data_IF_500354496663
#
_entry.id   IF_500354496663
#
_cell.length_a   1.000
_cell.length_b   1.000
_cell.length_c   1.000
_cell.angle_alpha   90.00
_cell.angle_beta   90.00
_cell.angle_gamma   90.00
#
_symmetry.space_group_name_H-M   'P 1'
#
loop_
_entity.id
_entity.type
_entity.pdbx_description
1 polymer ?
#
# COMPACT_ATOMS: atom_id res chain seq x y z
N UNK A 1 5.72 13.03 19.65
CA UNK A 1 7.27 12.56 18.66
C UNK A 1 7.65 13.17 18.33
N UNK A 2 9.04 13.18 17.69
CA UNK A 2 9.76 14.00 16.87
C UNK A 2 9.72 14.21 15.56
N UNK A 3 9.61 15.63 14.90
CA UNK A 3 9.59 15.27 13.60
C UNK A 3 10.42 14.50 12.83
N UNK A 4 12.00 14.27 13.06
CA UNK A 4 12.25 13.25 12.58
C UNK A 4 11.88 11.71 12.60
N UNK A 5 11.34 11.50 13.55
CA UNK A 5 10.91 9.90 14.34
C UNK A 5 9.52 9.59 12.97
N UNK A 6 8.98 10.53 12.89
CA UNK A 6 7.58 10.34 12.35
C UNK A 6 7.83 10.23 10.76
N UNK A 7 9.08 10.90 10.02
CA UNK A 7 9.68 10.77 8.96
C UNK A 7 10.43 9.59 8.70
N UNK A 8 11.17 8.58 9.53
CA UNK A 8 11.51 7.50 9.86
C UNK A 8 10.59 6.78 9.77
N UNK A 9 9.12 6.76 10.15
CA UNK A 9 8.17 5.91 10.53
C UNK A 9 7.56 5.84 9.39
N UNK A 10 7.66 6.49 8.87
CA UNK A 10 6.59 7.04 7.64
C UNK A 10 7.39 6.14 5.90
N UNK A 11 8.47 6.51 6.11
CA UNK A 11 9.60 5.95 4.93
C UNK A 11 9.23 4.35 5.22
N UNK A 12 9.80 3.68 6.31
CA UNK A 12 9.23 2.29 6.63
C UNK A 12 8.23 1.83 6.15
N UNK A 13 7.38 2.73 6.84
CA UNK A 13 5.57 2.48 6.51
C UNK A 13 5.85 1.74 5.03
N UNK A 14 6.07 2.90 4.26
CA UNK A 14 5.48 3.25 2.76
C UNK A 14 6.11 1.82 2.26
N UNK A 15 7.51 1.20 2.76
CA UNK A 15 8.29 0.23 1.95
C UNK A 15 7.32 -0.78 2.51
N UNK A 16 7.27 -1.10 3.38
CA UNK A 16 6.17 -1.81 3.58
C UNK A 16 5.07 -2.44 2.77
N UNK A 17 4.13 -1.26 3.01
CA UNK A 17 3.37 -1.65 2.57
C UNK A 17 3.17 -1.65 1.19
N UNK A 18 3.98 -1.16 0.23
CA UNK A 18 4.82 -1.66 -1.02
C UNK A 18 4.96 -3.15 -1.15
N UNK A 19 5.71 -2.94 -0.60
CA UNK A 19 6.36 -4.76 -0.64
C UNK A 19 5.27 -5.59 -0.36
N UNK A 20 3.91 -5.57 0.65
CA UNK A 20 3.09 -6.63 0.56
C UNK A 20 1.78 -5.89 -0.09
N UNK A 21 1.67 -5.21 -1.13
CA UNK A 21 1.05 -5.03 -2.42
C UNK A 21 1.32 -5.88 -3.54
N UNK A 22 2.83 -5.23 -3.61
CA UNK A 22 3.43 -6.07 -5.00
C UNK A 22 2.79 -7.48 -4.69
N UNK A 23 3.61 -8.24 -3.59
CA UNK A 23 3.60 -9.51 -3.00
C UNK A 23 1.93 -10.34 -3.55
N UNK A 24 1.16 -9.51 -3.18
CA UNK A 24 -0.08 -9.67 -2.86
C UNK A 24 -0.93 -9.48 -4.30
N UNK A 25 -0.36 -8.36 -5.22
CA UNK A 25 -0.88 -8.52 -6.40
C UNK A 25 -0.28 -9.93 -7.62
N UNK A 26 0.97 -10.31 -7.44
CA UNK A 26 1.88 -11.00 -7.89
C UNK A 26 0.98 -12.71 -7.18
N UNK A 27 0.57 -12.99 -6.08
CA UNK A 27 0.10 -13.90 -5.45
C UNK A 27 -1.45 -14.03 -6.32
N UNK A 28 -2.45 -13.10 -6.33
CA UNK A 28 -3.68 -13.01 -6.79
C UNK A 28 -3.64 -13.21 -8.38
N UNK A 29 -2.60 -11.87 -8.57
CA UNK A 29 -1.99 -12.65 -10.28
C UNK A 29 -1.60 -13.47 -10.57
N UNK A 30 -0.68 -14.63 -10.42
CA UNK A 30 -0.38 -15.76 -10.53
C UNK A 30 -1.58 -17.13 -9.90
N UNK A 31 -2.12 -16.82 -9.02
CA UNK A 31 -3.75 -17.66 -9.07
C UNK A 31 -4.55 -17.61 -9.80
N UNK A 32 -4.95 -16.28 -10.21
CA UNK A 32 -6.29 -15.81 -10.91
C UNK A 32 -6.43 -15.65 -12.57
N UNK A 33 -5.10 -14.80 -12.94
CA UNK A 33 -5.05 -14.16 -14.31
C UNK A 33 -4.47 -15.02 -14.67
N UNK A 34 -3.72 -16.65 -14.77
CA UNK A 34 -3.10 -17.80 -15.58
C UNK A 34 -4.61 -18.35 -15.80
N UNK A 35 -5.79 -18.22 -15.58
CA UNK A 35 -6.91 -18.47 -16.00
C UNK A 35 -7.75 -17.66 -16.90
N UNK A 36 -7.43 -16.18 -16.58
CA UNK A 36 -8.68 -15.32 -17.46
C UNK A 36 -7.90 -13.78 -17.14
N UNK A 37 -7.34 -13.78 -18.44
CA UNK A 37 -6.28 -12.87 -18.82
C UNK A 37 -7.46 -11.32 -18.65
N UNK A 38 -8.65 -10.76 -18.74
CA UNK A 38 -9.25 -9.85 -18.89
C UNK A 38 -9.22 -9.32 -16.78
N UNK A 39 -8.67 -10.06 -15.59
CA UNK A 39 -8.67 -9.90 -14.22
C UNK A 39 -7.37 -9.23 -14.16
N UNK A 40 -6.45 -9.03 -15.33
CA UNK A 40 -5.23 -8.72 -14.87
C UNK A 40 -5.12 -7.19 -15.11
N UNK A 41 -5.47 -6.38 -15.55
CA UNK A 41 -6.28 -5.11 -15.28
C UNK A 41 -6.70 -4.62 -14.16
N UNK A 42 -7.90 -5.54 -13.70
CA UNK A 42 -8.79 -5.05 -12.15
C UNK A 42 -8.10 -5.23 -10.93
N UNK A 43 -7.31 -6.12 -11.08
CA UNK A 43 -6.36 -6.67 -10.32
C UNK A 43 -5.30 -6.25 -10.24
N UNK A 44 -4.61 -5.37 -10.85
CA UNK A 44 -3.59 -4.39 -10.99
C UNK A 44 -4.11 -3.09 -10.07
N UNK A 45 -5.48 -2.75 -10.85
CA UNK A 45 -5.84 -1.72 -10.47
C UNK A 45 -6.02 -1.07 -9.32
N UNK A 46 -6.92 -2.57 -8.42
CA UNK A 46 -7.17 -2.53 -7.06
C UNK A 46 -5.77 -2.76 -6.23
N UNK A 47 -4.83 -3.32 -6.27
CA UNK A 47 -3.37 -3.78 -5.66
C UNK A 47 -3.18 -2.18 -5.31
N UNK A 48 -3.28 -1.29 -6.65
CA UNK A 48 -2.66 0.55 -6.48
C UNK A 48 -3.55 1.20 -5.91
N UNK A 49 -4.93 1.29 -5.88
CA UNK A 49 -5.94 1.64 -5.30
C UNK A 49 -5.99 0.92 -3.48
N UNK A 50 -5.68 0.08 -3.24
CA UNK A 50 -5.15 -0.23 -1.99
C UNK A 50 -3.96 0.00 -1.84
N UNK A 51 -2.88 0.46 -2.37
CA UNK A 51 -1.59 0.46 -1.67
C UNK A 51 -1.84 2.32 -1.40
N UNK A 52 -2.53 2.93 -2.32
CA UNK A 52 -2.54 4.77 -2.36
C UNK A 52 -3.51 4.80 -1.11
N UNK A 53 -4.55 4.06 -0.74
CA UNK A 53 -5.32 3.77 0.25
C UNK A 53 -5.12 3.81 1.42
N UNK A 54 -4.15 2.88 1.60
CA UNK A 54 -3.39 2.12 3.05
C UNK A 54 -2.31 3.08 3.24
N UNK A 55 -1.84 3.83 2.39
CA UNK A 55 -0.25 4.98 2.74
C UNK A 55 -1.18 6.31 3.31
N UNK A 56 -2.08 6.42 2.54
CA UNK A 56 -2.44 7.47 3.31
C UNK A 56 -3.24 7.35 4.49
N UNK A 57 -3.52 6.34 4.86
CA UNK A 57 -4.23 6.32 6.12
C UNK A 57 -2.93 6.46 6.96
N UNK A 58 -1.86 5.57 6.95
CA UNK A 58 -0.90 5.61 7.51
C UNK A 58 -0.02 6.82 7.86
N UNK A 59 0.11 7.76 6.82
CA UNK A 59 0.56 8.53 6.72
C UNK A 59 -0.27 9.96 7.78
N UNK A 60 -2.01 9.74 7.41
CA UNK A 60 -2.57 10.49 8.26
C UNK A 60 -2.58 10.33 10.16
N UNK A 61 -2.66 9.05 10.30
CA UNK A 61 -2.01 8.37 11.72
C UNK A 61 -1.14 8.52 11.90
N UNK A 62 0.30 8.84 11.81
CA UNK A 62 1.76 9.20 12.10
C UNK A 62 1.30 10.86 12.02
N UNK A 63 0.69 11.73 11.91
CA UNK A 63 0.74 13.06 11.60
C UNK A 63 -0.51 13.39 12.02
N UNK A 64 -0.70 12.54 13.06
CA UNK A 64 -2.49 12.62 13.31
C UNK A 64 -2.55 14.05 14.65
N UNK A 65 -1.53 13.82 15.35
CA UNK A 65 -1.04 14.95 16.33
C UNK A 65 -1.00 16.51 15.70
N UNK A 66 -0.41 16.54 14.39
CA UNK A 66 -0.71 17.89 13.85
C UNK A 66 -2.13 18.49 13.56
N UNK A 67 -2.81 17.97 13.82
CA UNK A 67 -4.64 18.45 13.28
C UNK A 67 -4.93 19.26 14.47
N UNK A 68 -4.88 19.17 15.44
CA UNK A 68 -5.09 19.78 16.61
C UNK A 68 -4.27 21.09 17.00
#
# INVERSE_FOLDING_TARGET
MKLAVRFVLVTIAISAIFYFHVLAVFFFGGVIVSRYAALEWPVMGIGLLSFIATTSSVIALIFRDRLK
#
